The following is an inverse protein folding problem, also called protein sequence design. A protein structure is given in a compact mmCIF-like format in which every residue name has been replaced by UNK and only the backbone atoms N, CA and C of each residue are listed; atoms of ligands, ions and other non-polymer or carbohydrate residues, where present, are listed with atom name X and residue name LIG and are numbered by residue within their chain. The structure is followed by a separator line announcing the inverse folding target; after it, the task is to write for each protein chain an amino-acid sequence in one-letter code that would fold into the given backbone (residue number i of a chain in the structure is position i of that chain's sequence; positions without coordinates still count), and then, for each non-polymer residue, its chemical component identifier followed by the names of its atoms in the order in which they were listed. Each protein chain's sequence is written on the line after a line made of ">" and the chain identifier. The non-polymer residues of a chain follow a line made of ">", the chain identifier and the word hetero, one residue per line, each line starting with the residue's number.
data_IF_213415105387
#
_entry.id   IF_213415105387
#
_cell.length_a   1.000
_cell.length_b   1.000
_cell.length_c   1.000
_cell.angle_alpha   90.00
_cell.angle_beta   90.00
_cell.angle_gamma   90.00
#
_symmetry.space_group_name_H-M   'P 1'
#
loop_
_entity.id
_entity.type
_entity.pdbx_description
1 polymer ?
#
# COMPACT_ATOMS: atom_id res chain seq x y z
N UNK A 1 12.23 22.62 -8.18
CA UNK A 1 11.74 23.05 -7.04
C UNK A 1 10.27 21.89 -6.94
N UNK A 2 9.16 21.99 -7.88
CA UNK A 2 8.16 20.84 -7.96
C UNK A 2 8.72 19.46 -7.92
N UNK A 3 10.00 19.48 -8.91
CA UNK A 3 9.82 17.99 -9.27
C UNK A 3 10.68 17.33 -7.43
N UNK A 4 11.54 18.22 -7.03
CA UNK A 4 11.69 17.59 -5.53
C UNK A 4 10.64 17.52 -4.51
N UNK A 5 9.50 18.47 -4.05
CA UNK A 5 8.47 17.91 -3.62
C UNK A 5 7.73 17.21 -3.87
N UNK A 6 7.41 16.72 -5.55
CA UNK A 6 7.12 15.41 -5.93
C UNK A 6 7.80 14.04 -5.70
N UNK A 7 9.11 14.29 -5.35
CA UNK A 7 9.94 13.60 -5.11
C UNK A 7 10.14 13.33 -3.58
N UNK A 8 9.59 13.95 -3.14
CA UNK A 8 9.81 13.64 -1.56
C UNK A 8 8.35 13.11 -0.94
N UNK A 9 7.07 13.24 -1.67
CA UNK A 9 5.98 13.19 -1.90
C UNK A 9 5.78 11.62 -1.78
N UNK A 10 6.78 11.09 -3.10
CA UNK A 10 6.48 9.66 -3.14
C UNK A 10 7.57 9.08 -2.31
N UNK A 11 8.21 9.21 -1.34
CA UNK A 11 9.37 8.65 -0.43
C UNK A 11 8.53 8.95 0.60
N UNK A 12 7.86 10.00 1.39
CA UNK A 12 7.04 10.36 2.55
C UNK A 12 5.63 8.80 2.57
N UNK A 13 5.11 8.97 1.21
CA UNK A 13 3.93 8.03 0.82
C UNK A 13 4.42 6.49 0.99
N UNK A 14 5.69 5.96 0.05
CA UNK A 14 6.17 4.90 0.69
C UNK A 14 6.77 4.71 2.29
N UNK A 15 6.97 5.48 2.48
CA UNK A 15 7.17 5.32 4.39
C UNK A 15 6.39 5.29 5.02
N UNK A 16 5.26 6.04 4.93
CA UNK A 16 4.18 6.02 5.45
C UNK A 16 3.03 4.65 5.23
N UNK A 17 3.35 4.39 4.08
CA UNK A 17 2.98 2.79 3.63
C UNK A 17 3.52 1.99 4.55
N UNK A 18 5.07 1.55 4.66
CA UNK A 18 5.85 0.93 5.49
C UNK A 18 5.38 1.01 6.48
N UNK A 19 5.33 2.24 7.47
CA UNK A 19 4.92 2.12 9.02
C UNK A 19 4.02 1.55 8.91
N UNK A 20 2.74 1.91 8.55
CA UNK A 20 1.35 1.55 8.85
C UNK A 20 1.22 0.23 8.22
N UNK A 21 1.57 -0.37 7.38
CA UNK A 21 1.96 -2.20 7.25
C UNK A 21 2.68 -3.10 9.05
N UNK A 22 4.13 -1.88 9.21
CA UNK A 22 4.64 -2.62 10.28
C UNK A 22 3.46 -2.19 11.55
N UNK A 23 3.43 -1.43 11.98
CA UNK A 23 2.14 -1.54 12.82
C UNK A 23 0.73 -2.15 12.78
N UNK A 24 0.13 -2.73 11.40
CA UNK A 24 -1.25 -3.36 11.05
C UNK A 24 -0.41 -4.58 11.52
N UNK A 25 1.00 -5.21 11.14
CA UNK A 25 1.20 -6.58 10.85
C UNK A 25 1.59 -6.95 12.77
N UNK A 26 2.80 -5.59 13.28
CA UNK A 26 3.03 -6.15 14.78
C UNK A 26 1.06 -6.00 15.91
N UNK A 27 0.34 -5.73 15.57
CA UNK A 27 -0.61 -5.28 16.24
C UNK A 27 -1.58 -6.41 15.51
N UNK A 28 -1.34 -7.53 14.90
CA UNK A 28 -2.23 -8.95 14.58
C UNK A 28 -1.24 -9.76 15.19
N UNK A 29 -0.19 -9.64 15.18
CA UNK A 29 1.26 -10.40 15.93
C UNK A 29 0.91 -10.62 17.23
N UNK A 30 0.73 -9.50 18.10
CA UNK A 30 0.65 -9.68 19.32
C UNK A 30 -0.54 -10.01 20.27
N UNK A 31 -1.70 -10.40 19.01
CA UNK A 31 -2.75 -10.86 19.42
C UNK A 31 -3.36 -12.49 18.45
N UNK A 32 -2.25 -13.13 18.04
CA UNK A 32 -2.62 -14.29 17.45
C UNK A 32 -2.82 -15.34 18.26
N UNK A 33 -2.72 -14.78 19.62
CA UNK A 33 -3.07 -15.88 20.41
C UNK A 33 -4.36 -15.56 21.23
N UNK A 34 -4.99 -13.90 20.68
CA UNK A 34 -6.30 -13.69 21.08
C UNK A 34 -7.39 -14.35 20.45
N UNK A 35 -8.54 -14.09 21.18
CA UNK A 35 -9.81 -14.28 20.31
C UNK A 35 -10.00 -13.66 19.25
N UNK A 36 -11.30 -14.26 18.52
CA UNK A 36 -11.02 -13.81 17.08
C UNK A 36 -11.92 -12.60 16.90
N UNK A 37 -12.48 -12.30 17.76
CA UNK A 37 -12.66 -10.07 17.88
C UNK A 37 -11.60 -9.39 18.59
N UNK A 38 -10.52 -9.91 19.51
CA UNK A 38 -9.72 -9.35 19.28
C UNK A 38 -8.36 -9.24 17.97
N UNK A 39 -8.32 -10.32 17.26
CA UNK A 39 -7.68 -10.61 16.46
C UNK A 39 -8.18 -9.82 15.02
N UNK A 40 -9.67 -9.98 14.75
CA UNK A 40 -10.28 -8.91 13.78
C UNK A 40 -10.62 -7.17 14.28
N UNK A 41 -10.27 -6.79 15.20
CA UNK A 41 -9.95 -5.59 15.42
C UNK A 41 -8.31 -5.08 15.11
N UNK A 42 -7.19 -5.99 15.15
CA UNK A 42 -5.67 -5.50 14.90
C UNK A 42 -5.90 -5.62 12.88
N UNK A 43 -7.24 -6.52 12.28
CA UNK A 43 -6.76 -6.60 11.05
C UNK A 43 -7.60 -5.29 10.60
N UNK A 44 -8.05 -4.51 11.03
CA UNK A 44 -8.46 -3.22 10.52
C UNK A 44 -7.64 -2.55 10.06
N UNK A 45 -6.35 -2.17 11.02
CA UNK A 45 -4.93 -1.67 10.59
C UNK A 45 -4.98 -1.82 9.38
N UNK A 46 -4.80 -3.07 8.54
CA UNK A 46 -3.88 -3.29 7.15
C UNK A 46 -4.74 -2.41 6.04
N UNK A 47 -6.01 -1.93 6.24
CA UNK A 47 -6.96 -1.13 5.44
C UNK A 47 -5.97 0.40 5.34
N UNK A 48 -5.93 0.98 6.15
CA UNK A 48 -5.00 2.12 6.14
C UNK A 48 -3.54 2.06 5.19
N UNK A 49 -2.47 1.09 6.13
CA UNK A 49 -1.65 0.47 5.11
C UNK A 49 -1.94 0.52 3.57
N UNK A 50 -3.04 -0.38 3.44
CA UNK A 50 -3.31 -0.52 2.16
C UNK A 50 -3.68 0.42 1.19
N UNK A 51 -4.45 1.61 1.83
CA UNK A 51 -4.72 2.70 1.42
C UNK A 51 -4.02 3.58 0.99
N UNK A 52 -2.95 4.00 1.65
CA UNK A 52 -2.27 4.62 1.70
C UNK A 52 -1.10 3.90 0.15
N UNK A 53 -0.83 3.38 0.47
CA UNK A 53 0.20 2.04 -0.54
C UNK A 53 -0.63 2.19 -2.21
N UNK A 54 -1.91 2.15 -2.12
CA UNK A 54 -2.71 2.00 -3.16
C UNK A 54 -2.95 3.89 -3.52
N UNK A 55 -2.70 4.55 -2.88
CA UNK A 55 -2.66 5.82 -3.55
C UNK A 55 -1.24 6.19 -3.78
N UNK A 56 -0.29 5.55 -3.30
CA UNK A 56 1.29 6.11 -4.26
C UNK A 56 1.34 5.39 -5.75
N UNK A 57 1.30 3.87 -5.58
CA UNK A 57 1.46 2.78 -6.70
C UNK A 57 0.03 3.25 -7.79
N UNK A 58 -0.92 2.81 -7.15
CA UNK A 58 -2.04 3.20 -8.32
C UNK A 58 -2.14 4.48 -8.83
N UNK A 59 -2.59 5.44 -7.73
CA UNK A 59 -2.80 7.01 -8.06
C UNK A 59 -1.28 7.84 -8.53
N UNK A 60 -0.53 7.54 -7.83
CA UNK A 60 0.67 8.40 -8.49
C UNK A 60 1.43 8.18 -9.10
N UNK A 61 1.34 6.35 -9.61
CA UNK A 61 2.28 6.13 -10.94
C UNK A 61 1.40 5.33 -11.97
N UNK A 62 0.47 5.06 -11.88
CA UNK A 62 -0.11 4.40 -12.86
C UNK A 62 -1.10 5.79 -13.90
N UNK A 63 -2.05 6.18 -13.16
CA UNK A 63 -2.88 7.16 -13.29
C UNK A 63 -2.07 8.87 -13.52
N UNK A 64 -1.36 9.29 -12.59
CA UNK A 64 -0.44 10.22 -12.86
C UNK A 64 0.80 10.21 -13.36
N UNK A 65 1.61 9.52 -13.54
CA UNK A 65 2.53 9.00 -14.17
C UNK A 65 1.83 8.27 -15.21
N UNK A 66 1.32 7.68 -15.52
CA UNK A 66 1.35 6.69 -16.79
C UNK A 66 0.23 7.57 -17.41
N UNK A 67 -0.40 8.19 -17.10
CA UNK A 67 -2.11 8.84 -18.13
C UNK A 67 -1.62 10.14 -18.53
N UNK A 68 -1.22 11.03 -17.51
CA UNK A 68 -0.73 12.42 -17.72
C UNK A 68 0.52 13.05 -18.00
N UNK A 69 1.68 11.76 -17.45
CA UNK A 69 2.83 12.10 -17.89
C UNK A 69 3.57 11.18 -19.25
N UNK A 70 2.88 10.35 -19.02
CA UNK A 70 3.20 9.54 -20.67
C UNK A 70 4.22 8.29 -20.09
N UNK A 71 4.35 8.20 -18.81
CA UNK A 71 5.30 7.53 -18.51
C UNK A 71 5.68 5.93 -19.20
N UNK A 72 5.06 5.80 -19.76
CA UNK A 72 4.68 4.23 -20.87
C UNK A 72 5.56 4.35 -21.79
N UNK A 73 6.10 5.79 -22.32
CA UNK A 73 6.54 6.50 -23.76
C UNK A 73 8.40 6.10 -23.28
N UNK A 74 8.35 6.29 -22.09
CA UNK A 74 10.25 6.15 -21.69
C UNK A 74 10.74 5.02 -21.66
N UNK A 75 11.92 4.68 -21.92
CA UNK A 75 12.48 3.36 -21.78
C UNK A 75 12.89 3.27 -20.64
N UNK A 76 13.55 4.41 -20.16
CA UNK A 76 13.92 4.80 -18.95
C UNK A 76 13.65 5.13 -17.98
N UNK A 77 12.54 5.90 -17.75
CA UNK A 77 11.52 6.54 -16.87
C UNK A 77 9.70 5.51 -16.41
N UNK A 78 9.89 4.17 -17.42
CA UNK A 78 8.83 3.90 -17.07
C UNK A 78 8.55 2.51 -15.39
N UNK A 79 7.86 3.31 -14.68
CA UNK A 79 7.66 2.64 -13.31
C UNK A 79 6.18 2.23 -13.80
N UNK A 80 5.47 1.36 -14.50
CA UNK A 80 4.01 1.31 -14.41
C UNK A 80 4.26 0.36 -13.83
N UNK A 81 5.34 -1.14 -14.46
CA UNK A 81 5.20 -2.24 -14.04
C UNK A 81 5.33 -2.80 -12.63
N UNK A 82 6.35 -1.98 -12.29
CA UNK A 82 6.82 -2.31 -10.74
C UNK A 82 5.26 -1.50 -9.74
N UNK A 83 4.71 -0.43 -10.35
CA UNK A 83 3.58 -0.17 -9.58
C UNK A 83 2.85 -1.13 -9.82
N UNK A 84 2.46 -1.43 -10.55
CA UNK A 84 1.11 -2.81 -10.74
C UNK A 84 1.73 -4.19 -10.00
N UNK A 85 2.77 -4.30 -9.89
CA UNK A 85 3.00 -5.32 -8.55
C UNK A 85 2.62 -5.25 -7.43
N UNK A 86 3.14 -3.78 -7.54
CA UNK A 86 2.74 -3.35 -5.62
C UNK A 86 1.67 -3.36 -5.10
N UNK A 87 0.94 -2.62 -6.36
CA UNK A 87 -0.44 -2.22 -5.69
C UNK A 87 -1.54 -3.52 -5.78
N UNK A 88 -1.64 -4.49 -6.74
CA UNK A 88 -2.07 -5.81 -6.96
C UNK A 88 -1.71 -6.60 -5.69
N UNK A 89 -0.53 -6.44 -5.04
CA UNK A 89 -0.11 -7.33 -4.25
C UNK A 89 -0.59 -6.66 -2.92
N UNK A 90 -0.72 -5.55 -2.91
CA UNK A 90 -1.69 -4.92 -1.74
C UNK A 90 -2.94 -5.29 -1.55
N UNK A 91 -3.28 -5.36 -2.92
CA UNK A 91 -5.23 -5.98 -3.00
C UNK A 91 -5.21 -7.14 -2.16
N UNK A 92 -4.44 -7.84 -3.15
CA UNK A 92 -4.59 -9.49 -2.38
C UNK A 92 -4.12 -9.60 -1.34
N UNK A 93 -3.19 -9.11 -0.53
CA UNK A 93 -2.79 -9.04 0.98
C UNK A 93 -4.66 -8.24 1.76
N UNK A 94 -5.07 -7.19 1.44
CA UNK A 94 -6.12 -6.87 2.03
C UNK A 94 -7.45 -8.04 1.76
N UNK A 95 -7.28 -8.50 0.38
CA UNK A 95 -8.41 -9.83 0.52
C UNK A 95 -8.17 -10.80 1.41
N UNK A 96 -7.20 -11.57 1.33
CA UNK A 96 -7.03 -12.66 1.92
C UNK A 96 -6.95 -11.85 3.81
N UNK A 97 -6.48 -10.82 4.47
CA UNK A 97 -7.06 -10.13 5.70
C UNK A 97 -8.18 -10.30 5.76
N UNK A 98 -9.06 -9.97 4.63
CA UNK A 98 -10.24 -9.20 5.30
C UNK A 98 -11.22 -10.49 5.36
N UNK A 99 -10.79 -12.05 5.06
CA UNK A 99 -11.64 -12.84 5.79
C UNK A 99 -11.87 -12.65 6.97
N UNK A 100 -13.64 -13.54 6.95
CA UNK A 100 -13.82 -13.59 8.47
C UNK A 100 -12.95 -14.99 8.97
N UNK A 101 -12.20 -14.07 10.53
CA UNK A 101 -12.14 -15.47 11.33
C UNK A 101 -13.31 -16.75 11.62
N UNK A 102 -12.80 -17.91 11.37
CA UNK A 102 -13.79 -18.97 12.19
C UNK A 102 -13.65 -18.81 13.92
N UNK A 103 -14.82 -18.93 14.30
CA UNK A 103 -14.70 -19.04 15.72
C UNK A 103 -14.50 -20.12 16.62
#
# INVERSE_FOLDING_TARGET
>A
IFWHIGYWAIIAGEGITAALFAVAGIAMLRRVNGTAGEFGRAKRMVHFGAAMGFLVWFVGFMVIGGEWFAMWQSSTWNGQAPAFRFYITILAVVIYVGQPDPD
#
